data_IF_650999285938
#
_entry.id   IF_650999285938
#
_cell.length_a   1.000
_cell.length_b   1.000
_cell.length_c   1.000
_cell.angle_alpha   90.00
_cell.angle_beta   90.00
_cell.angle_gamma   90.00
#
_symmetry.space_group_name_H-M   'P 1'
#
loop_
_entity.id
_entity.type
_entity.pdbx_description
1 polymer ?
#
# COMPACT_ATOMS: atom_id res chain seq x y z
N UNK A 1 -34.12 0.84 -38.98
CA UNK A 1 -32.30 0.82 -39.20
C UNK A 1 -31.98 1.25 -38.07
N UNK A 2 -31.44 1.19 -36.67
CA UNK A 2 -30.46 0.59 -36.01
C UNK A 2 -29.82 2.06 -35.41
N UNK A 3 -30.23 2.33 -34.37
CA UNK A 3 -29.72 2.06 -32.88
C UNK A 3 -28.30 2.79 -32.96
N UNK A 4 -28.35 3.87 -31.91
CA UNK A 4 -26.78 3.98 -31.66
C UNK A 4 -27.11 5.23 -30.21
N UNK A 5 -27.83 4.35 -29.44
CA UNK A 5 -28.16 5.05 -28.06
C UNK A 5 -26.89 4.36 -26.73
N UNK A 6 -25.94 5.08 -27.12
CA UNK A 6 -24.86 5.15 -26.05
C UNK A 6 -25.61 5.40 -24.70
N UNK A 7 -25.75 4.14 -24.08
CA UNK A 7 -25.83 4.54 -22.71
C UNK A 7 -25.00 4.69 -21.97
N UNK A 8 -25.11 5.74 -21.64
CA UNK A 8 -24.20 6.10 -20.54
C UNK A 8 -23.43 5.26 -19.95
N UNK A 9 -22.02 4.80 -19.68
CA UNK A 9 -21.19 3.95 -19.31
C UNK A 9 -21.81 3.95 -17.61
N UNK A 10 -22.37 3.15 -17.25
CA UNK A 10 -22.57 3.11 -15.68
C UNK A 10 -21.33 3.29 -15.00
N UNK A 11 -21.64 4.32 -14.00
CA UNK A 11 -20.27 5.25 -13.45
C UNK A 11 -20.00 3.56 -12.47
N UNK A 12 -18.74 3.33 -12.71
CA UNK A 12 -18.60 1.57 -12.12
C UNK A 12 -18.88 2.04 -10.69
N UNK A 13 -20.24 1.25 -10.02
CA UNK A 13 -20.25 1.28 -8.75
C UNK A 13 -19.58 -0.29 -7.79
N UNK A 14 -18.02 0.48 -7.82
CA UNK A 14 -17.54 -0.84 -6.74
C UNK A 14 -16.15 0.19 -6.42
N UNK A 15 -15.11 1.27 -6.87
CA UNK A 15 -13.72 1.50 -6.20
C UNK A 15 -13.98 1.99 -5.09
N UNK A 16 -15.14 2.85 -4.06
CA UNK A 16 -15.17 3.55 -3.26
C UNK A 16 -15.53 2.25 -2.20
N UNK A 17 -16.41 1.02 -2.70
CA UNK A 17 -16.50 -0.10 -1.79
C UNK A 17 -15.37 -1.19 -1.81
N UNK A 18 -14.74 -1.13 -2.78
CA UNK A 18 -13.60 -1.89 -2.50
C UNK A 18 -12.81 -0.96 -1.65
N UNK A 19 -12.48 0.63 -1.67
CA UNK A 19 -11.92 0.83 -0.78
C UNK A 19 -11.85 0.90 0.75
N UNK A 20 -13.20 0.87 1.18
CA UNK A 20 -13.98 0.67 1.89
C UNK A 20 -13.59 -0.13 3.17
N UNK A 21 -13.64 -1.46 2.21
CA UNK A 21 -13.35 -2.46 2.52
C UNK A 21 -11.87 -3.20 3.06
N UNK A 22 -11.40 -2.91 2.17
CA UNK A 22 -9.80 -2.35 2.63
C UNK A 22 -9.34 -1.83 3.57
N UNK A 23 -10.04 -0.62 3.41
CA UNK A 23 -9.54 -0.15 4.99
C UNK A 23 -10.42 -0.57 6.24
N UNK A 24 -11.26 -1.61 6.24
CA UNK A 24 -11.85 -1.90 7.14
C UNK A 24 -10.94 -3.24 7.80
N UNK A 25 -10.45 -3.75 6.72
CA UNK A 25 -9.64 -5.21 7.03
C UNK A 25 -8.18 -4.84 7.39
N UNK A 26 -7.79 -3.20 6.92
CA UNK A 26 -6.31 -3.25 7.66
C UNK A 26 -6.94 -3.09 9.29
N UNK A 27 -7.57 -2.26 9.68
CA UNK A 27 -8.48 -1.67 10.89
C UNK A 27 -8.55 -2.48 11.68
N UNK A 28 -9.13 -3.93 11.18
CA UNK A 28 -9.29 -5.23 11.74
C UNK A 28 -7.83 -5.51 12.00
N UNK A 29 -6.66 -5.56 11.45
CA UNK A 29 -5.41 -6.49 11.13
C UNK A 29 -4.74 -5.74 12.24
N UNK A 30 -4.83 -4.37 12.45
CA UNK A 30 -4.24 -3.32 13.26
C UNK A 30 -4.90 -3.93 14.66
N UNK A 31 -6.10 -4.08 15.08
CA UNK A 31 -6.34 -4.25 16.18
C UNK A 31 -6.07 -5.69 16.85
N UNK A 32 -5.80 -6.62 16.12
CA UNK A 32 -5.98 -8.16 16.27
C UNK A 32 -4.42 -8.82 16.20
N UNK A 33 -3.49 -8.25 15.21
CA UNK A 33 -2.09 -8.39 15.18
C UNK A 33 -1.23 -7.90 16.51
N UNK A 34 -0.46 -9.12 17.25
CA UNK A 34 0.37 -8.65 18.22
C UNK A 34 1.66 -8.45 17.66
N UNK A 35 2.30 -8.90 16.59
CA UNK A 35 3.56 -8.96 16.08
C UNK A 35 3.64 -7.92 15.20
N UNK A 36 4.47 -6.69 15.68
CA UNK A 36 4.74 -5.51 14.88
C UNK A 36 5.68 -5.69 13.58
N UNK A 37 6.45 -6.69 13.50
CA UNK A 37 6.76 -6.70 11.93
C UNK A 37 5.63 -7.86 10.97
N UNK A 38 5.01 -8.40 11.70
CA UNK A 38 4.02 -9.11 10.94
C UNK A 38 2.75 -8.26 10.78
N UNK A 39 2.19 -7.60 11.96
CA UNK A 39 1.26 -6.45 11.55
C UNK A 39 1.67 -5.46 10.37
N UNK A 40 2.78 -4.99 10.15
CA UNK A 40 3.18 -4.00 8.95
C UNK A 40 3.13 -4.74 7.79
N UNK A 41 3.70 -6.10 7.80
CA UNK A 41 3.77 -6.92 6.33
C UNK A 41 2.51 -7.20 5.63
N UNK A 42 1.10 -7.69 6.75
CA UNK A 42 -0.33 -8.16 6.54
C UNK A 42 -0.75 -6.42 5.84
N UNK A 43 -0.61 -5.42 6.64
CA UNK A 43 -1.05 -4.20 6.40
C UNK A 43 -0.71 -3.61 4.76
N UNK A 44 0.33 -3.98 4.59
CA UNK A 44 0.96 -3.72 3.46
C UNK A 44 0.63 -4.40 2.21
N UNK A 45 0.30 -6.05 2.31
CA UNK A 45 -0.01 -6.55 1.14
C UNK A 45 -1.50 -6.45 0.84
N UNK A 46 -2.66 -5.73 1.77
CA UNK A 46 -3.95 -5.42 1.71
C UNK A 46 -4.20 -4.07 0.92
N UNK A 47 -3.20 -3.09 1.49
CA UNK A 47 -2.70 -2.23 0.85
C UNK A 47 -2.57 -2.06 -0.94
N UNK A 48 -1.44 -2.95 -0.80
CA UNK A 48 -0.98 -2.81 -2.05
C UNK A 48 -1.88 -4.09 -3.44
N UNK A 49 -2.87 -5.27 -2.56
CA UNK A 49 -3.99 -5.37 -3.34
C UNK A 49 -4.69 -4.72 -3.56
N UNK A 50 -5.28 -3.82 -3.12
CA UNK A 50 -6.39 -2.91 -2.94
C UNK A 50 -6.19 -1.42 -4.30
N UNK A 51 -4.79 -1.50 -3.80
CA UNK A 51 -4.48 -0.72 -5.07
C UNK A 51 -3.92 -1.22 -6.74
N UNK A 52 -3.74 -2.37 -6.81
CA UNK A 52 -3.53 -3.22 -7.59
C UNK A 52 -1.89 -2.94 -7.76
N UNK A 53 -0.77 -2.42 -6.47
CA UNK A 53 0.36 -2.16 -6.66
C UNK A 53 1.67 -3.21 -6.68
N UNK A 54 2.13 -3.03 -7.32
CA UNK A 54 3.01 -4.33 -8.21
C UNK A 54 4.64 -4.47 -6.76
N UNK A 55 4.64 -3.45 -6.12
CA UNK A 55 5.34 -3.12 -5.00
C UNK A 55 5.30 -1.95 -4.35
N UNK A 56 6.01 -2.10 -3.15
CA UNK A 56 5.44 -1.42 -1.86
C UNK A 56 6.16 -1.47 -0.75
N UNK A 57 6.49 -0.74 0.10
CA UNK A 57 7.41 -0.48 1.39
C UNK A 57 6.82 0.57 2.98
N UNK A 58 7.04 0.21 3.98
CA UNK A 58 6.54 0.74 4.84
C UNK A 58 7.88 1.34 5.94
N UNK A 59 8.03 2.57 6.24
CA UNK A 59 8.95 2.92 7.00
C UNK A 59 8.66 3.49 7.92
N UNK A 60 9.10 3.28 9.40
CA UNK A 60 8.84 3.59 10.56
C UNK A 60 9.96 4.27 11.49
N UNK A 61 9.17 5.64 11.79
CA UNK A 61 10.44 6.25 12.61
C UNK A 61 11.79 5.35 13.48
N UNK A 62 12.56 5.28 13.68
CA UNK A 62 13.98 4.90 14.05
C UNK A 62 14.67 5.53 14.68
N UNK A 63 14.82 5.95 16.23
CA UNK A 63 15.98 7.25 16.36
C UNK A 63 17.81 6.58 16.24
N UNK A 64 17.87 5.33 16.32
CA UNK A 64 18.76 4.42 15.67
C UNK A 64 19.21 4.50 14.26
N UNK A 65 18.34 5.07 13.23
CA UNK A 65 18.23 4.62 11.90
C UNK A 65 19.37 5.95 11.70
N UNK A 66 20.24 5.66 10.72
CA UNK A 66 21.14 7.03 10.19
C UNK A 66 20.23 8.57 9.49
N UNK A 67 19.24 7.98 9.24
CA UNK A 67 18.26 9.03 8.56
C UNK A 67 17.05 8.84 9.38
N UNK A 68 17.06 8.79 10.73
CA UNK A 68 15.89 8.66 11.41
C UNK A 68 14.76 7.83 11.16
N UNK A 69 14.99 6.65 10.04
CA UNK A 69 13.99 5.86 9.42
C UNK A 69 14.07 4.59 9.47
N UNK A 70 13.73 3.73 9.74
CA UNK A 70 14.14 2.20 8.60
C UNK A 70 12.90 1.58 8.54
N UNK A 71 13.27 0.75 7.22
CA UNK A 71 12.22 -0.13 6.38
C UNK A 71 11.94 -1.41 7.83
N UNK A 72 10.62 -1.27 7.49
CA UNK A 72 9.36 -2.61 8.51
C UNK A 72 9.09 -3.66 7.71
N UNK A 73 8.41 -3.44 6.81
CA UNK A 73 8.24 -3.92 5.49
C UNK A 73 8.52 -3.95 4.18
N UNK A 74 8.86 -4.74 3.49
CA UNK A 74 9.06 -4.47 2.28
C UNK A 74 8.10 -5.51 1.40
N UNK A 75 7.46 -5.31 -0.15
CA UNK A 75 7.68 -6.51 -0.96
C UNK A 75 7.96 -5.67 -2.24
N UNK A 76 8.93 -6.60 -3.16
CA UNK A 76 9.55 -6.32 -4.66
C UNK A 76 10.60 -5.63 -4.84
N UNK A 77 11.07 -5.19 -3.34
CA UNK A 77 11.96 -4.14 -3.79
C UNK A 77 13.36 -4.82 -2.95
N UNK A 78 14.42 -4.61 -3.19
CA UNK A 78 16.14 -4.51 -3.24
C UNK A 78 16.59 -3.81 -2.43
N UNK A 79 17.31 -4.15 -1.27
CA UNK A 79 17.85 -2.96 -0.63
C UNK A 79 18.69 -2.20 -1.21
N UNK A 80 19.43 -2.14 -2.10
CA UNK A 80 19.56 -0.84 -3.00
C UNK A 80 18.70 0.03 -3.14
N UNK A 81 17.75 -0.21 -3.87
CA UNK A 81 16.44 0.27 -4.18
C UNK A 81 15.80 1.30 -2.66
N UNK A 82 16.05 1.15 -1.80
CA UNK A 82 15.64 1.58 -0.51
C UNK A 82 16.53 2.09 0.17
N UNK A 83 17.21 2.19 0.53
CA UNK A 83 18.66 3.33 0.68
C UNK A 83 18.20 4.84 -0.27
N UNK A 84 18.64 4.66 -1.44
CA UNK A 84 17.62 6.11 -2.23
C UNK A 84 16.54 6.64 -1.99
N UNK A 85 15.62 5.84 -1.60
CA UNK A 85 14.92 6.73 -1.37
C UNK A 85 14.40 7.35 0.44
N UNK A 86 15.69 6.32 1.42
CA UNK A 86 15.48 6.56 2.85
C UNK A 86 16.57 7.87 2.92
N UNK A 87 17.26 8.32 2.10
CA UNK A 87 18.38 9.33 2.39
C UNK A 87 18.15 10.51 1.26
N UNK A 88 16.60 10.78 0.27
CA UNK A 88 16.56 11.51 0.15
C UNK A 88 16.88 11.71 -1.59
N UNK A 89 17.16 11.05 -1.52
CA UNK A 89 18.31 11.25 -3.15
C UNK A 89 17.77 10.78 -4.37
N UNK A 90 16.52 9.93 -4.35
CA UNK A 90 15.71 9.40 -5.05
C UNK A 90 15.30 10.78 -6.34
N UNK A 91 16.47 11.32 -6.78
CA UNK A 91 15.90 11.69 -8.29
C UNK A 91 16.34 11.01 -9.69
N UNK A 92 15.54 10.60 -10.51
CA UNK A 92 15.68 10.05 -11.63
C UNK A 92 14.41 8.98 -11.98
#
# INVERSE_FOLDING_TARGET
MSDDTLAPAAAFPDEAQTSLDALSEIAATINSVREPARLLETVLEIAMQSLDAERGFVFLEDEDAATGFAVKATRNFTEDELDGVVTGEAEG
#
